data_IF_672388779690
#
_entry.id   IF_672388779690
#
_cell.length_a   1.000
_cell.length_b   1.000
_cell.length_c   1.000
_cell.angle_alpha   90.00
_cell.angle_beta   90.00
_cell.angle_gamma   90.00
#
_symmetry.space_group_name_H-M   'P 1'
#
loop_
_entity.id
_entity.type
_entity.pdbx_description
1 polymer ?
#
# COMPACT_ATOMS: atom_id res chain seq x y z
N UNK A 1 -8.76 35.97 20.47
CA UNK A 1 -8.89 35.06 19.02
C UNK A 1 -7.56 34.62 18.69
N UNK A 2 -5.85 34.79 19.32
CA UNK A 2 -5.36 33.71 18.73
C UNK A 2 -5.04 33.03 19.56
N UNK A 3 -5.54 33.01 20.64
CA UNK A 3 -5.09 31.44 21.40
C UNK A 3 -6.10 30.10 20.90
N UNK A 4 -7.10 30.28 20.09
CA UNK A 4 -8.04 29.61 19.17
C UNK A 4 -7.28 28.87 18.03
N UNK A 5 -6.61 29.73 17.30
CA UNK A 5 -5.41 29.06 16.15
C UNK A 5 -4.54 27.54 16.95
N UNK A 6 -3.91 28.46 17.88
CA UNK A 6 -2.86 27.62 18.64
C UNK A 6 -3.45 25.83 19.20
N UNK A 7 -4.99 26.17 19.82
CA UNK A 7 -5.75 24.83 20.09
C UNK A 7 -5.68 23.92 19.05
N UNK A 8 -6.47 24.85 17.91
CA UNK A 8 -6.67 24.02 16.53
C UNK A 8 -5.19 23.18 16.08
N UNK A 9 -4.11 23.82 15.88
CA UNK A 9 -3.06 23.28 15.39
C UNK A 9 -2.80 22.46 16.29
N UNK A 10 -2.81 22.40 17.71
CA UNK A 10 -1.92 21.32 18.42
C UNK A 10 -3.52 19.89 18.87
N UNK A 11 -4.50 20.33 17.90
CA UNK A 11 -5.30 19.47 17.97
C UNK A 11 -5.31 18.52 16.84
N UNK A 12 -4.76 18.80 15.54
CA UNK A 12 -4.25 18.78 14.47
C UNK A 12 -2.65 17.81 14.48
N UNK A 13 -1.98 18.30 15.28
CA UNK A 13 -0.74 17.88 15.47
C UNK A 13 -1.25 16.46 16.07
N UNK A 14 -1.64 16.32 17.31
CA UNK A 14 -2.31 15.02 17.81
C UNK A 14 -2.95 14.04 17.51
N UNK A 15 -3.39 14.48 16.67
CA UNK A 15 -4.12 13.59 15.03
C UNK A 15 -3.04 12.69 14.36
N UNK A 16 -2.21 13.47 14.08
CA UNK A 16 -1.28 13.35 13.26
C UNK A 16 -0.46 12.28 13.54
N UNK A 17 -0.32 12.48 15.32
CA UNK A 17 0.09 11.18 15.56
C UNK A 17 -0.29 10.25 16.58
N UNK A 18 -1.71 10.42 16.71
CA UNK A 18 -2.28 9.04 16.59
C UNK A 18 -2.47 8.40 15.52
N UNK A 19 -2.03 8.72 14.32
CA UNK A 19 -2.23 8.08 13.08
C UNK A 19 -1.05 7.56 12.62
N UNK A 20 -0.08 7.57 13.43
CA UNK A 20 1.38 7.07 13.68
C UNK A 20 1.51 6.26 13.95
N UNK A 21 0.40 5.09 14.82
CA UNK A 21 0.67 4.16 15.58
C UNK A 21 0.48 3.15 15.22
N UNK A 22 0.25 2.61 14.22
CA UNK A 22 0.53 1.35 13.57
C UNK A 22 2.27 1.28 13.25
N UNK A 23 2.52 0.39 13.53
CA UNK A 23 3.92 -0.05 13.76
C UNK A 23 4.21 -0.64 12.08
N UNK A 24 3.07 -0.96 11.14
CA UNK A 24 3.32 -1.43 9.79
C UNK A 24 3.15 -0.43 8.94
N UNK A 25 2.45 0.77 9.27
CA UNK A 25 1.98 1.67 8.31
C UNK A 25 0.86 1.44 7.86
N UNK A 26 0.24 0.41 8.22
CA UNK A 26 -1.09 -0.01 6.98
C UNK A 26 -2.44 1.30 8.07
N UNK A 27 -3.25 0.92 6.95
CA UNK A 27 -4.59 1.79 7.40
C UNK A 27 -4.37 3.65 7.73
N UNK A 28 -2.88 4.19 7.15
CA UNK A 28 -3.92 5.36 7.21
C UNK A 28 -4.14 6.41 6.81
N UNK A 29 -4.10 5.74 5.08
CA UNK A 29 -4.72 6.56 4.04
C UNK A 29 -5.62 5.36 3.08
N UNK A 30 -6.45 5.71 2.40
CA UNK A 30 -6.93 4.87 1.43
C UNK A 30 -5.61 3.77 0.79
N UNK A 31 -4.62 4.19 0.60
CA UNK A 31 -3.57 3.91 -0.15
C UNK A 31 -2.55 2.42 0.67
N UNK A 32 -2.92 3.07 1.91
CA UNK A 32 -1.55 2.63 2.99
C UNK A 32 -1.99 1.29 3.34
N UNK A 33 -2.45 0.46 2.13
CA UNK A 33 -2.93 -1.43 2.19
C UNK A 33 -1.35 -1.85 2.08
N UNK A 34 -1.56 -3.23 2.34
CA UNK A 34 -1.21 -4.32 1.26
C UNK A 34 -2.75 -4.55 0.21
N UNK A 35 -1.57 -4.73 -1.07
CA UNK A 35 -2.39 -4.77 -2.06
C UNK A 35 -2.18 -6.20 -2.79
N UNK A 36 -3.07 -7.09 -3.28
CA UNK A 36 -2.58 -8.10 -4.50
C UNK A 36 -3.24 -7.53 -5.42
N UNK A 37 -2.02 -8.32 -6.68
CA UNK A 37 -3.10 -8.29 -7.94
C UNK A 37 -4.28 -9.51 -8.40
N UNK A 38 -4.79 -8.76 -8.70
CA UNK A 38 -6.43 -9.33 -8.98
C UNK A 38 -6.48 -10.75 -9.37
N UNK A 39 -5.74 -10.68 -10.84
CA UNK A 39 -5.46 -11.79 -11.87
C UNK A 39 -4.87 -12.79 -11.67
N UNK A 40 -4.03 -12.43 -10.35
CA UNK A 40 -2.66 -13.92 -10.04
C UNK A 40 -2.87 -13.93 -8.73
N UNK A 41 -3.78 -14.48 -8.26
CA UNK A 41 -3.75 -15.42 -7.13
C UNK A 41 -3.85 -17.10 -7.18
N UNK A 42 -2.13 -17.20 -7.45
CA UNK A 42 -1.67 -18.85 -7.09
C UNK A 42 -1.97 -19.18 -5.82
N UNK A 43 -2.61 -19.88 -6.10
CA UNK A 43 -2.94 -20.85 -4.65
C UNK A 43 -2.09 -21.14 -3.87
N UNK A 44 -1.04 -21.03 -4.12
CA UNK A 44 0.20 -21.39 -3.09
C UNK A 44 1.49 -19.78 -3.29
N UNK A 45 1.14 -18.96 -3.88
CA UNK A 45 2.34 -17.90 -3.79
C UNK A 45 1.45 -16.65 -4.27
N UNK A 46 1.55 -15.88 -3.96
CA UNK A 46 0.82 -14.22 -4.14
C UNK A 46 1.73 -12.98 -4.28
N UNK A 47 1.52 -11.81 -5.23
CA UNK A 47 2.40 -10.88 -4.85
C UNK A 47 1.35 -9.32 -4.33
N UNK A 48 2.35 -9.29 -3.51
CA UNK A 48 1.82 -8.23 -2.85
C UNK A 48 2.61 -6.91 -3.22
N UNK A 49 1.72 -5.58 -2.89
CA UNK A 49 2.95 -4.11 -3.14
C UNK A 49 2.08 -3.36 -1.83
N UNK A 50 2.88 -3.26 -0.90
CA UNK A 50 2.86 -2.78 0.54
C UNK A 50 2.98 -0.97 0.04
N UNK A 51 1.90 -0.54 0.49
CA UNK A 51 2.27 1.03 0.58
C UNK A 51 2.45 1.70 1.92
N UNK A 52 3.23 1.80 2.58
CA UNK A 52 3.36 2.30 3.77
C UNK A 52 3.12 4.24 4.34
N UNK A 53 2.63 4.63 5.51
CA UNK A 53 1.86 5.67 5.48
C UNK A 53 3.24 6.82 5.73
N UNK A 54 4.57 6.31 5.75
CA UNK A 54 5.42 7.06 5.95
C UNK A 54 6.54 7.06 4.25
N UNK A 55 5.85 7.18 3.34
CA UNK A 55 6.24 6.90 1.78
C UNK A 55 7.08 5.90 1.47
N UNK A 56 7.13 4.93 2.25
CA UNK A 56 7.82 3.64 1.44
C UNK A 56 7.38 2.73 1.07
N UNK A 57 7.39 1.87 0.04
CA UNK A 57 7.12 0.65 -1.11
C UNK A 57 7.65 -0.46 -0.98
N UNK A 58 6.86 -1.63 -0.62
CA UNK A 58 7.46 -2.71 -0.70
C UNK A 58 6.82 -3.74 -1.70
N UNK A 59 7.71 -4.72 -2.75
CA UNK A 59 7.46 -5.82 -3.17
C UNK A 59 7.42 -6.78 -2.21
N UNK A 60 6.01 -7.50 -2.15
CA UNK A 60 6.39 -8.81 -1.11
C UNK A 60 6.08 -9.92 -1.36
N UNK A 61 5.78 -11.24 -1.62
CA UNK A 61 5.67 -12.28 -1.62
C UNK A 61 5.19 -12.97 -0.77
N UNK A 62 4.22 -13.58 -1.01
CA UNK A 62 3.56 -14.26 0.46
C UNK A 62 4.18 -16.19 -0.19
N UNK A 63 4.83 -16.72 0.27
CA UNK A 63 5.70 -18.26 0.10
C UNK A 63 5.30 -19.21 0.65
N UNK A 64 4.61 -20.41 0.87
CA UNK A 64 3.91 -21.46 1.47
C UNK A 64 5.46 -22.49 1.80
N UNK A 65 5.73 -22.22 3.03
CA UNK A 65 6.61 -23.00 3.40
C UNK A 65 5.97 -24.46 4.12
N UNK A 66 6.27 -25.53 4.50
CA UNK A 66 6.62 -26.67 5.20
C UNK A 66 6.33 -25.76 7.19
N UNK A 67 6.42 -24.80 7.37
CA UNK A 67 6.10 -24.66 8.46
C UNK A 67 4.88 -23.66 8.51
N UNK A 68 4.08 -23.25 6.93
CA UNK A 68 2.71 -22.31 6.52
C UNK A 68 3.24 -21.15 5.80
N UNK A 69 2.22 -20.37 5.94
CA UNK A 69 2.59 -19.08 5.20
C UNK A 69 4.36 -18.20 5.55
N UNK A 70 4.95 -17.83 4.51
CA UNK A 70 5.69 -16.80 4.95
C UNK A 70 6.19 -15.65 4.15
N UNK A 71 5.70 -13.75 4.24
CA UNK A 71 6.80 -13.13 3.59
C UNK A 71 7.49 -13.11 3.77
N UNK A 72 8.13 -12.59 1.92
CA UNK A 72 9.56 -12.41 1.89
C UNK A 72 9.70 -11.07 1.08
N UNK A 73 10.20 -9.57 1.61
CA UNK A 73 10.07 -8.82 0.94
C UNK A 73 11.30 -8.90 -0.17
N UNK A 74 10.94 -8.55 -1.22
CA UNK A 74 11.05 -8.65 -2.79
C UNK A 74 12.39 -7.75 -2.93
N UNK A 75 11.87 -6.00 -3.03
CA UNK A 75 12.41 -4.86 -3.09
C UNK A 75 11.74 -3.85 -2.37
N UNK A 76 12.08 -2.70 -2.15
CA UNK A 76 11.90 -1.72 -1.27
C UNK A 76 12.02 -0.33 -2.54
N UNK A 77 11.04 0.53 -1.92
CA UNK A 77 11.38 1.90 -2.79
C UNK A 77 10.42 3.00 -2.14
N UNK A 78 10.28 4.16 -2.56
CA UNK A 78 9.21 5.12 -2.12
C UNK A 78 8.37 5.37 -3.16
N UNK A 79 7.57 6.12 -2.41
CA UNK A 79 6.42 6.80 -3.25
C UNK A 79 5.92 7.98 -2.95
N UNK A 80 5.14 8.98 -3.79
CA UNK A 80 4.77 9.75 -4.10
C UNK A 80 3.47 10.26 -4.10
N UNK A 81 1.94 10.71 -3.46
CA UNK A 81 1.00 10.75 -3.77
C UNK A 81 0.66 12.02 -4.08
N UNK A 82 0.75 12.71 -5.39
CA UNK A 82 -0.35 13.99 -5.42
C UNK A 82 -1.71 13.72 -6.17
N UNK A 83 -2.64 14.20 -5.54
CA UNK A 83 -4.16 14.18 -5.97
C UNK A 83 -4.30 12.67 -6.23
N UNK A 84 -4.26 11.75 -7.55
CA UNK A 84 -4.68 10.40 -8.12
C UNK A 84 -3.75 10.28 -8.95
N UNK A 85 -2.39 11.11 -9.10
CA UNK A 85 -0.79 10.87 -9.35
C UNK A 85 0.11 9.99 -8.33
N UNK A 86 0.34 8.68 -8.92
CA UNK A 86 1.50 7.78 -7.53
C UNK A 86 2.67 7.82 -8.69
N UNK A 87 3.74 8.43 -8.13
CA UNK A 87 4.85 8.18 -8.42
C UNK A 87 5.35 7.25 -7.46
N UNK A 88 6.31 5.81 -7.82
CA UNK A 88 6.74 5.03 -7.23
C UNK A 88 8.67 4.68 -7.94
N UNK A 89 9.56 4.92 -6.78
CA UNK A 89 11.10 4.79 -7.24
C UNK A 89 11.63 3.49 -6.38
N UNK A 90 11.61 2.09 -7.33
CA UNK A 90 11.84 0.70 -6.83
C UNK A 90 13.44 1.24 -6.84
N UNK A 91 13.94 0.40 -5.82
CA UNK A 91 15.24 0.25 -5.32
C UNK A 91 15.90 -0.28 -6.38
N UNK A 92 17.39 0.07 -6.81
CA UNK A 92 17.79 -0.64 -8.14
C UNK A 92 17.50 -0.50 -9.42
N UNK A 93 16.31 0.31 -9.86
CA UNK A 93 15.44 0.98 -11.05
C UNK A 93 15.52 2.40 -11.33
N UNK A 94 16.59 2.59 -11.99
CA UNK A 94 16.61 4.16 -12.03
C UNK A 94 15.73 4.83 -12.39
N UNK A 95 14.86 4.60 -13.28
CA UNK A 95 13.77 5.21 -13.71
C UNK A 95 12.32 5.44 -12.88
N UNK A 96 11.74 6.61 -12.21
CA UNK A 96 10.44 5.86 -11.90
C UNK A 96 9.15 5.54 -12.57
N UNK A 97 8.17 5.17 -11.90
CA UNK A 97 6.76 4.61 -12.40
C UNK A 97 5.75 5.68 -11.89
N UNK A 98 5.04 6.01 -13.01
CA UNK A 98 4.05 7.18 -12.39
C UNK A 98 3.07 6.70 -12.97
N UNK A 99 1.61 7.30 -12.24
CA UNK A 99 0.36 6.34 -12.95
C UNK A 99 -0.44 7.32 -12.02
N UNK A 100 -1.76 7.31 -12.94
CA UNK A 100 -2.78 8.16 -12.22
C UNK A 100 -4.10 6.71 -11.46
N UNK A 101 -4.04 6.95 -10.25
CA UNK A 101 -4.61 5.83 -9.56
C UNK A 101 -6.37 6.34 -9.15
N UNK A 102 -7.28 5.49 -9.25
CA UNK A 102 -8.36 5.62 -8.28
C UNK A 102 -8.70 4.38 -7.71
N UNK A 103 -8.99 4.50 -6.79
CA UNK A 103 -9.26 3.93 -5.05
C UNK A 103 -10.79 3.59 -5.28
N UNK A 104 -11.43 2.74 -5.44
CA UNK A 104 -13.09 2.73 -5.18
C UNK A 104 -12.96 1.45 -4.31
N UNK A 105 -14.22 1.64 -3.07
CA UNK A 105 -14.99 0.65 -2.11
C UNK A 105 -15.66 -0.40 -2.87
N UNK A 106 -15.13 -1.35 -2.39
CA UNK A 106 -15.87 -2.94 -2.96
C UNK A 106 -15.74 -3.71 -2.00
N UNK A 107 -17.58 -3.45 -1.82
CA UNK A 107 -18.41 -4.48 -0.46
C UNK A 107 -18.05 -3.18 0.62
N UNK A 108 -17.80 -4.61 1.70
CA UNK A 108 -17.97 -3.74 3.04
C UNK A 108 -16.31 -3.46 3.39
N UNK A 109 -15.45 -3.96 3.50
CA UNK A 109 -14.42 -4.38 3.76
C UNK A 109 -13.12 -4.07 2.67
N UNK A 110 -13.68 -4.03 1.57
CA UNK A 110 -12.67 -4.03 0.87
C UNK A 110 -12.20 -2.73 -0.43
N UNK A 111 -11.26 -2.68 -1.10
CA UNK A 111 -11.34 -1.59 -2.06
C UNK A 111 -10.32 -2.48 -2.80
N UNK A 112 -10.24 -1.81 -4.52
CA UNK A 112 -10.18 -1.77 -5.86
C UNK A 112 -8.98 -0.54 -6.08
N UNK A 113 -8.30 -0.83 -6.55
CA UNK A 113 -7.23 0.24 -6.85
C UNK A 113 -6.89 0.01 -8.37
N UNK A 114 -7.53 0.63 -9.38
CA UNK A 114 -6.96 0.66 -10.70
C UNK A 114 -6.20 1.90 -11.27
N UNK A 115 -4.92 1.24 -11.93
CA UNK A 115 -3.76 2.25 -12.12
C UNK A 115 -3.40 2.30 -13.57
N UNK A 116 -3.64 3.53 -13.83
CA UNK A 116 -3.48 4.06 -15.35
C UNK A 116 -2.17 4.21 -15.64
N UNK A 117 -1.66 4.08 -16.88
CA UNK A 117 -0.47 4.66 -17.37
C UNK A 117 -0.53 5.93 -17.54
N UNK A 118 0.22 7.06 -16.91
CA UNK A 118 0.56 8.27 -17.56
C UNK A 118 0.45 9.03 -18.43
N UNK A 119 -0.36 9.61 -19.06
CA UNK A 119 -0.29 10.66 -20.24
C UNK A 119 -1.19 9.36 -21.12
N UNK A 120 -1.62 8.48 -20.53
CA UNK A 120 -3.09 7.94 -21.57
C UNK A 120 -4.10 8.39 -21.62
N UNK A 121 -4.89 8.94 -22.28
CA UNK A 121 -6.11 9.56 -21.90
C UNK A 121 -6.98 8.23 -22.19
N UNK A 122 -6.99 7.09 -22.57
CA UNK A 122 -7.66 5.95 -22.82
C UNK A 122 -7.75 5.28 -21.48
N UNK A 123 -9.15 4.87 -21.77
CA UNK A 123 -9.56 4.06 -19.97
C UNK A 123 -9.03 2.53 -20.27
N UNK A 124 -7.95 2.09 -20.94
CA UNK A 124 -7.80 1.04 -20.80
C UNK A 124 -6.89 0.79 -19.64
N UNK A 125 -7.59 -0.05 -18.85
CA UNK A 125 -6.84 -0.76 -17.59
C UNK A 125 -5.06 -0.86 -17.39
N UNK A 126 -4.70 -0.38 -17.06
CA UNK A 126 -3.15 -1.12 -16.64
C UNK A 126 -3.25 -2.03 -15.60
N UNK A 127 -3.00 -2.06 -14.48
CA UNK A 127 -3.56 -2.79 -13.75
C UNK A 127 -4.42 -2.68 -12.49
N UNK A 128 -4.88 -3.84 -11.84
CA UNK A 128 -6.05 -3.59 -10.76
C UNK A 128 -5.55 -4.47 -9.70
N UNK A 129 -5.39 -3.99 -8.83
CA UNK A 129 -5.06 -4.25 -7.24
C UNK A 129 -6.53 -4.42 -6.48
N UNK A 130 -6.57 -5.00 -5.52
CA UNK A 130 -7.69 -5.47 -4.38
C UNK A 130 -6.74 -5.58 -2.79
N UNK A 131 -7.56 -4.97 -2.20
CA UNK A 131 -6.86 -5.31 -0.78
C UNK A 131 -8.60 -5.52 0.29
N UNK A 132 -8.64 -5.85 1.30
CA UNK A 132 -9.30 -5.40 2.50
C UNK A 132 -8.43 -5.27 3.77
N UNK A 133 -9.51 -4.85 5.17
CA UNK A 133 -9.14 -5.46 6.29
C UNK A 133 -8.65 -6.66 6.72
N UNK A 134 -9.48 -7.97 6.33
CA UNK A 134 -9.07 -9.00 6.49
C UNK A 134 -7.79 -9.17 5.73
N UNK A 135 -7.37 -8.81 4.89
CA UNK A 135 -6.46 -9.24 4.07
C UNK A 135 -4.92 -8.30 4.58
N UNK A 136 -5.56 -6.97 4.85
CA UNK A 136 -4.17 -6.62 5.87
C UNK A 136 -4.02 -7.23 7.14
N UNK A 137 -4.67 -7.91 7.85
CA UNK A 137 -4.58 -8.42 8.74
C UNK A 137 -3.68 -9.52 8.98
N UNK A 138 -4.34 -10.55 7.45
CA UNK A 138 -3.48 -11.36 7.13
C UNK A 138 -1.79 -11.44 6.81
N UNK A 139 -1.39 -10.19 6.36
CA UNK A 139 -0.33 -9.77 5.78
C UNK A 139 0.03 -9.17 7.27
N UNK A 140 -0.41 -8.56 8.43
CA UNK A 140 0.37 -8.19 9.56
C UNK A 140 1.09 -9.45 10.51
N UNK A 141 -0.21 -10.41 10.19
CA UNK A 141 0.02 -11.43 10.96
C UNK A 141 1.05 -12.86 10.40
N UNK A 142 1.10 -12.83 9.18
CA UNK A 142 2.34 -13.69 8.50
C UNK A 142 3.90 -13.09 8.81
N UNK A 143 4.29 -14.35 8.84
CA UNK A 143 5.33 -14.38 9.66
C UNK A 143 6.68 -13.93 8.87
N UNK A 144 7.39 -13.45 8.79
CA UNK A 144 8.92 -13.23 7.70
C UNK A 144 9.89 -14.47 7.62
N UNK A 145 9.83 -14.53 6.10
CA UNK A 145 10.69 -15.66 5.92
C UNK A 145 11.98 -15.55 6.31
N UNK A 146 12.52 -16.51 7.03
CA UNK A 146 14.26 -16.18 7.31
C UNK A 146 14.59 -17.75 6.73
N UNK A 147 14.93 -17.34 5.81
CA UNK A 147 15.68 -18.21 4.33
C UNK A 147 16.80 -17.63 4.36
N UNK A 148 18.02 -19.29 3.74
CA UNK A 148 18.78 -18.41 3.23
C UNK A 148 18.89 -18.19 1.91
#
# INVERSE_FOLDING_TARGET
>A
MRKNKWIWIAALLMMALVGCSDDDGLGASELCHAWYWRDEMPKNYYDLVVYKNNGTIESVAIINTDDGPRKKVLNHGSYHLNGDRLTCRWDGIEDPFTYRIVIEKTGEDGYTMYQYSDGEETQSWYNTYYTSWQFDDTYRNTPVYIGE
#
